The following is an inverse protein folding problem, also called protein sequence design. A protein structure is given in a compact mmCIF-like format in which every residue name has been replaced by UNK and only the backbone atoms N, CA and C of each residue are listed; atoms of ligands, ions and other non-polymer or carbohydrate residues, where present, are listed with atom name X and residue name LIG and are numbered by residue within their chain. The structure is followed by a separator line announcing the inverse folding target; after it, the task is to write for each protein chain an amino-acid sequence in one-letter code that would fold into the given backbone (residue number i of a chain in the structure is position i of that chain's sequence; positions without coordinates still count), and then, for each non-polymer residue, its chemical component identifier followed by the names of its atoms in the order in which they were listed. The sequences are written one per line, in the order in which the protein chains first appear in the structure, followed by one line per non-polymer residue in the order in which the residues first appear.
data_IF_214108741948
#
_entry.id   IF_214108741948
#
_cell.length_a   1.000
_cell.length_b   1.000
_cell.length_c   1.000
_cell.angle_alpha   90.00
_cell.angle_beta   90.00
_cell.angle_gamma   90.00
#
_symmetry.space_group_name_H-M   'P 1'
#
loop_
_entity.id
_entity.type
_entity.pdbx_description
1 polymer ?
#
# COMPACT_ATOMS: atom_id res chain seq x y z
N UNK A 1 -16.30 -6.35 -11.24
CA UNK A 1 -15.00 -7.42 -11.81
C UNK A 1 -14.02 -7.54 -10.99
N UNK A 2 -13.42 -8.20 -10.45
CA UNK A 2 -11.93 -8.62 -9.88
C UNK A 2 -11.06 -8.79 -11.40
N UNK A 3 -9.55 -7.99 -11.00
CA UNK A 3 -8.33 -8.39 -12.13
C UNK A 3 -8.75 -9.82 -12.22
N UNK A 4 -8.55 -10.62 -11.10
CA UNK A 4 -8.00 -12.38 -11.81
C UNK A 4 -9.12 -12.32 -12.87
N UNK A 5 -10.12 -12.25 -12.41
CA UNK A 5 -11.22 -12.67 -13.68
C UNK A 5 -10.92 -12.25 -14.98
N UNK A 6 -10.03 -10.96 -15.24
CA UNK A 6 -9.90 -10.48 -16.54
C UNK A 6 -8.61 -11.11 -16.86
N UNK A 7 -7.95 -12.08 -15.81
CA UNK A 7 -6.83 -12.78 -16.63
C UNK A 7 -5.94 -12.05 -16.20
N UNK A 8 -5.49 -10.85 -15.79
CA UNK A 8 -4.54 -9.47 -15.98
C UNK A 8 -2.91 -10.26 -14.83
N UNK A 9 -2.14 -10.51 -15.27
CA UNK A 9 -1.22 -10.82 -13.95
C UNK A 9 -1.19 -9.87 -13.43
N UNK A 10 -0.34 -9.92 -11.86
CA UNK A 10 -0.40 -8.54 -10.99
C UNK A 10 0.67 -9.01 -9.89
N UNK A 11 1.30 -7.96 -9.52
CA UNK A 11 1.82 -8.19 -8.23
C UNK A 11 1.10 -7.24 -7.14
N UNK A 12 1.09 -8.28 -5.56
CA UNK A 12 0.43 -7.61 -4.46
C UNK A 12 1.36 -6.90 -3.41
N UNK A 13 1.34 -6.05 -2.88
CA UNK A 13 2.23 -5.41 -1.77
C UNK A 13 0.71 -5.30 -0.17
N UNK A 14 1.49 -5.68 0.63
CA UNK A 14 -0.08 -5.16 1.50
C UNK A 14 1.13 -5.24 3.21
N UNK A 15 0.79 -4.15 3.81
CA UNK A 15 1.32 -3.24 5.44
C UNK A 15 0.29 -3.49 5.98
N UNK A 16 0.14 -4.26 7.13
CA UNK A 16 -0.55 -4.07 8.35
C UNK A 16 -0.35 -2.80 9.42
N UNK A 17 -1.55 -1.85 9.29
CA UNK A 17 -0.68 -1.03 10.37
C UNK A 17 -0.64 -1.43 11.84
N UNK A 18 -0.60 -2.63 12.05
CA UNK A 18 0.19 -2.93 13.71
C UNK A 18 1.87 -2.92 13.33
N UNK A 19 2.17 -2.74 12.17
CA UNK A 19 3.50 -2.22 11.91
C UNK A 19 3.97 -0.84 11.98
N UNK A 20 2.61 -0.23 11.97
CA UNK A 20 2.93 1.28 11.58
C UNK A 20 3.29 1.82 13.12
N UNK A 21 4.25 2.72 13.00
CA UNK A 21 4.25 4.08 14.13
C UNK A 21 3.27 4.23 14.92
N UNK A 22 2.87 5.19 13.87
CA UNK A 22 1.57 6.18 13.94
C UNK A 22 0.37 5.33 14.68
N UNK A 23 0.09 3.79 13.87
CA UNK A 23 -0.99 3.73 14.24
C UNK A 23 -0.95 3.20 15.62
N UNK A 24 0.11 2.81 15.86
CA UNK A 24 0.60 1.95 17.08
C UNK A 24 0.44 3.42 18.26
N UNK A 25 1.11 4.39 17.98
CA UNK A 25 1.05 5.58 18.89
C UNK A 25 -0.47 6.10 19.10
N UNK A 26 -1.45 5.65 18.37
CA UNK A 26 -2.90 6.44 18.43
C UNK A 26 -3.48 5.09 18.87
N UNK A 27 -3.14 3.71 19.13
CA UNK A 27 -4.00 2.87 19.48
C UNK A 27 -4.57 2.13 18.44
N UNK A 28 -4.81 2.58 17.09
CA UNK A 28 -5.50 2.20 15.89
C UNK A 28 -4.53 1.38 15.39
N UNK A 29 -4.76 0.02 15.45
CA UNK A 29 -4.01 -1.19 14.68
C UNK A 29 -4.03 -2.34 14.25
N UNK A 30 -5.89 -2.08 13.87
CA UNK A 30 -6.83 -2.82 12.96
C UNK A 30 -6.45 -2.91 11.43
N UNK A 31 -6.68 -3.43 10.82
CA UNK A 31 -6.53 -3.08 9.27
C UNK A 31 -5.38 -3.39 8.76
N UNK A 32 -5.50 -2.92 7.24
CA UNK A 32 -3.86 -3.11 6.29
C UNK A 32 -4.41 -2.08 5.30
N UNK A 33 -3.32 -1.70 4.38
CA UNK A 33 -3.24 -1.45 3.25
C UNK A 33 -2.52 -2.30 2.25
N UNK A 34 -3.49 -2.58 1.03
CA UNK A 34 -3.17 -3.17 -0.23
C UNK A 34 -2.88 -2.76 -1.55
N UNK A 35 -1.94 -2.76 -2.05
CA UNK A 35 -1.54 -2.52 -3.28
C UNK A 35 -1.43 -3.42 -4.53
N UNK A 36 -2.63 -3.19 -5.28
CA UNK A 36 -1.98 -4.32 -6.72
C UNK A 36 -1.43 -3.68 -8.23
N UNK A 37 -0.66 -3.82 -8.36
CA UNK A 37 0.23 -3.63 -9.21
C UNK A 37 0.31 -4.40 -10.51
N UNK A 38 0.20 -3.86 -11.79
CA UNK A 38 0.18 -4.74 -13.48
C UNK A 38 1.58 -5.26 -13.61
N UNK A 39 2.25 -6.81 -13.53
CA UNK A 39 3.20 -7.18 -13.26
C UNK A 39 3.90 -6.93 -14.39
N UNK A 40 3.61 -6.40 -15.33
CA UNK A 40 4.10 -6.03 -16.85
C UNK A 40 4.61 -4.29 -16.66
N UNK A 41 3.37 -3.82 -16.38
CA UNK A 41 3.60 -2.34 -16.63
C UNK A 41 3.91 -1.60 -15.19
N UNK A 42 3.75 -2.18 -14.17
CA UNK A 42 3.93 -1.69 -12.74
C UNK A 42 2.83 -0.33 -12.36
N UNK A 43 1.64 -0.80 -13.40
CA UNK A 43 0.83 0.42 -13.36
C UNK A 43 -0.38 -0.34 -11.92
N UNK A 44 -0.32 0.93 -11.45
CA UNK A 44 -1.55 0.69 -10.13
C UNK A 44 -2.41 0.13 -10.56
N UNK A 45 -3.49 -0.90 -10.58
CA UNK A 45 -4.79 -1.53 -10.76
C UNK A 45 -5.60 -1.51 -9.76
N UNK A 46 -5.27 -1.33 -8.70
CA UNK A 46 -5.73 -1.01 -7.02
C UNK A 46 -5.71 -0.81 -6.12
N UNK A 47 -6.15 -0.09 -4.83
CA UNK A 47 -5.56 -0.17 -3.80
C UNK A 47 -6.90 -0.38 -2.79
N UNK A 48 -6.86 -1.09 -1.61
CA UNK A 48 -7.62 -1.86 -0.47
C UNK A 48 -7.15 -1.32 0.57
N UNK A 49 -7.79 -0.30 1.37
CA UNK A 49 -7.03 -0.35 2.62
C UNK A 49 -8.47 -0.24 4.08
N UNK A 50 -8.35 -1.12 5.00
CA UNK A 50 -9.30 -1.40 5.65
C UNK A 50 -8.92 -0.68 7.49
N UNK A 51 -9.22 -0.38 8.01
CA UNK A 51 -9.02 0.41 9.23
C UNK A 51 -9.48 1.43 9.45
N UNK A 52 -9.08 2.48 10.59
CA UNK A 52 -9.55 4.03 10.90
C UNK A 52 -9.26 4.37 9.56
N UNK A 53 -9.74 5.70 9.47
CA UNK A 53 -9.35 6.94 8.58
C UNK A 53 -9.33 6.55 7.08
N UNK A 54 -9.60 5.18 6.41
CA UNK A 54 -9.19 4.87 5.57
C UNK A 54 -9.62 5.69 4.17
N UNK A 55 -11.26 5.68 4.70
CA UNK A 55 -11.81 7.27 3.62
C UNK A 55 -11.07 8.11 3.48
N UNK A 56 -9.70 8.80 4.59
CA UNK A 56 -8.91 9.86 4.42
C UNK A 56 -7.66 9.34 3.54
N UNK A 57 -7.12 7.95 3.97
CA UNK A 57 -5.85 7.55 3.49
C UNK A 57 -6.05 7.35 1.81
N UNK A 58 -7.27 7.02 1.03
CA UNK A 58 -7.78 6.56 0.36
C UNK A 58 -7.43 7.34 -0.91
N UNK A 59 -7.90 8.58 -0.28
CA UNK A 59 -7.32 9.96 -1.49
C UNK A 59 -6.11 10.02 -2.39
N UNK A 60 -5.20 9.39 -1.45
CA UNK A 60 -3.74 9.32 -2.49
C UNK A 60 -4.08 8.77 -3.43
N UNK A 61 -4.73 6.80 -3.54
CA UNK A 61 -4.13 6.35 -4.56
C UNK A 61 -5.38 6.89 -5.68
N UNK A 62 -6.94 7.20 -5.03
CA UNK A 62 -7.30 7.89 -6.01
C UNK A 62 -6.58 8.81 -6.75
N UNK A 63 -5.90 9.90 -6.62
CA UNK A 63 -5.01 10.73 -7.19
C UNK A 63 -4.07 10.01 -8.17
N UNK A 64 -3.57 9.18 -7.28
CA UNK A 64 -2.16 8.31 -7.98
C UNK A 64 -3.09 7.79 -9.42
N UNK A 65 -4.07 6.66 -8.97
CA UNK A 65 -4.54 6.21 -10.06
C UNK A 65 -5.06 7.12 -11.46
N UNK A 66 -5.58 8.04 -10.46
CA UNK A 66 -6.24 9.11 -12.10
C UNK A 66 -5.12 9.17 -13.30
N UNK A 67 -4.10 9.44 -12.19
CA UNK A 67 -2.45 9.93 -13.55
C UNK A 67 -1.63 8.37 -14.05
N UNK A 68 -2.59 7.82 -13.90
CA UNK A 68 -1.96 6.49 -14.24
C UNK A 68 -0.34 6.07 -13.87
N UNK A 69 -0.38 5.99 -12.56
CA UNK A 69 0.87 6.25 -11.45
C UNK A 69 1.05 4.53 -11.66
N UNK A 70 2.13 4.10 -11.83
CA UNK A 70 2.94 3.18 -11.14
C UNK A 70 3.01 2.67 -9.76
N UNK A 71 3.28 1.42 -9.05
CA UNK A 71 3.21 1.54 -7.83
C UNK A 71 4.82 1.77 -7.68
N UNK A 72 6.06 2.13 -8.08
CA UNK A 72 7.38 2.63 -8.05
C UNK A 72 7.15 3.99 -7.89
N UNK A 73 6.11 4.66 -8.72
CA UNK A 73 5.97 6.36 -8.44
C UNK A 73 5.44 6.86 -7.01
N UNK A 74 5.04 5.68 -6.20
CA UNK A 74 4.64 6.15 -4.82
C UNK A 74 5.53 5.20 -4.03
N UNK A 75 6.24 4.36 -4.67
CA UNK A 75 7.26 3.83 -3.72
C UNK A 75 8.20 5.19 -3.54
N UNK A 76 8.82 5.81 -4.49
CA UNK A 76 9.41 6.70 -4.62
C UNK A 76 9.74 8.21 -3.61
N UNK A 77 8.05 8.13 -3.35
CA UNK A 77 7.52 9.33 -2.39
C UNK A 77 7.87 9.26 -1.46
N UNK A 78 8.40 10.45 -0.88
CA UNK A 78 8.81 10.67 0.54
C UNK A 78 7.65 10.81 0.99
N UNK A 79 6.76 10.09 2.29
CA UNK A 79 5.60 10.85 2.94
C UNK A 79 6.38 10.65 4.64
N UNK A 80 5.25 11.40 5.24
CA UNK A 80 5.38 12.13 6.63
C UNK A 80 5.92 10.99 7.71
N UNK A 81 6.55 11.04 8.11
CA UNK A 81 6.97 9.60 9.30
C UNK A 81 7.02 10.60 10.77
N UNK A 82 6.03 10.01 11.96
CA UNK A 82 5.48 9.22 11.99
C UNK A 82 4.15 9.52 11.09
N UNK A 83 3.41 9.05 10.62
CA UNK A 83 1.79 8.73 9.28
C UNK A 83 1.24 8.08 9.31
N UNK A 84 -0.15 7.95 8.75
CA UNK A 84 -0.69 6.65 8.64
C UNK A 84 -0.54 6.36 7.32
N UNK A 85 -0.10 7.78 6.62
CA UNK A 85 -0.21 7.32 5.05
C UNK A 85 1.14 6.89 4.60
N UNK A 86 2.10 6.70 5.52
CA UNK A 86 3.41 5.22 5.51
C UNK A 86 3.04 4.42 5.00
N UNK A 87 1.71 4.15 5.24
CA UNK A 87 1.25 2.32 4.95
C UNK A 87 1.01 2.52 3.19
N UNK A 88 0.62 3.49 3.22
CA UNK A 88 0.77 3.44 1.25
C UNK A 88 1.80 3.18 1.11
N UNK A 89 2.92 4.01 1.19
CA UNK A 89 4.27 4.01 0.80
C UNK A 89 4.61 2.39 0.72
N UNK A 90 4.27 2.29 2.18
CA UNK A 90 5.08 0.45 2.24
C UNK A 90 4.63 0.07 2.12
N UNK A 91 3.24 -0.43 1.39
CA UNK A 91 2.21 -0.77 0.49
C UNK A 91 2.85 -1.02 -0.90
N UNK A 92 3.04 -0.04 -1.52
CA UNK A 92 3.62 0.11 -2.88
C UNK A 92 5.52 -0.12 -3.03
N UNK A 93 6.36 -0.12 -1.83
CA UNK A 93 7.63 -1.13 -1.42
C UNK A 93 7.49 -2.30 -1.71
N UNK A 94 6.13 -3.12 -1.02
CA UNK A 94 5.80 -4.32 -0.66
C UNK A 94 5.15 -4.84 -2.31
N UNK A 95 4.75 -4.46 -2.96
CA UNK A 95 4.70 -4.75 -4.05
C UNK A 95 5.62 -5.10 -5.45
N UNK A 96 7.11 -4.90 -4.69
CA UNK A 96 8.58 -5.41 -5.38
C UNK A 96 8.78 -5.96 -3.68
N UNK A 97 8.41 -6.52 -2.65
CA UNK A 97 8.80 -6.91 -1.53
C UNK A 97 10.35 -5.96 -1.07
N UNK A 98 10.29 -4.68 -0.94
CA UNK A 98 10.74 -4.08 -0.33
C UNK A 98 10.75 -3.17 0.83
N UNK A 99 9.48 -3.64 1.20
CA UNK A 99 8.76 -3.24 2.29
C UNK A 99 9.75 -3.12 3.79
N UNK A 100 10.13 -2.32 4.64
CA UNK A 100 11.16 -1.48 5.52
C UNK A 100 10.31 -2.14 6.91
N UNK A 101 9.34 -2.07 6.98
CA UNK A 101 8.96 -2.07 8.93
C UNK A 101 8.31 -3.52 9.19
N UNK A 102 8.23 -4.31 8.22
CA UNK A 102 7.45 -5.65 8.21
C UNK A 102 8.30 -6.57 7.91
N UNK A 103 9.59 -6.60 7.18
CA UNK A 103 10.72 -7.17 7.04
C UNK A 103 11.03 -8.33 8.46
N UNK A 104 10.63 -8.55 9.15
CA UNK A 104 11.27 -9.37 10.03
C UNK A 104 9.95 -9.95 10.58
N UNK A 105 9.13 -9.75 10.27
CA UNK A 105 7.82 -10.52 10.03
C UNK A 105 7.59 -11.54 9.35
N UNK A 106 8.27 -11.03 8.11
CA UNK A 106 8.03 -11.98 6.85
C UNK A 106 9.29 -12.62 7.02
N UNK A 107 9.98 -12.85 7.08
CA UNK A 107 11.38 -13.62 7.28
C UNK A 107 11.53 -14.54 8.72
N UNK A 108 10.39 -14.47 9.44
CA UNK A 108 10.47 -15.11 10.53
C UNK A 108 9.94 -16.09 10.32
#
# INVERSE_FOLDING_TARGET
MCIRDRGISYRAGQFPFIASGRARALGETAGFCKMLADAATDRILGVHIIGPFASELISEAVVAMEFGASSEDIARIVHAHPSLSEAMHEAALGVDKRTLNILSLIHI
#
